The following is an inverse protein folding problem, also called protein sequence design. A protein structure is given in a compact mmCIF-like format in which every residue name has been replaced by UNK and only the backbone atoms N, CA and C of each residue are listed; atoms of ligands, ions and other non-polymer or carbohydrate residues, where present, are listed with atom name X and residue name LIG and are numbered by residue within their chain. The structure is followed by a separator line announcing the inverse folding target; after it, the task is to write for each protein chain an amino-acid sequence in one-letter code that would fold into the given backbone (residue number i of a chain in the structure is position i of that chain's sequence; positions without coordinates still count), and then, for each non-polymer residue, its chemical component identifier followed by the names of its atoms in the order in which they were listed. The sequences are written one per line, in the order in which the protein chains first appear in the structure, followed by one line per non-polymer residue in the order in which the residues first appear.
data_IF_928040342478
#
_entry.id   IF_928040342478
#
_cell.length_a   1.000
_cell.length_b   1.000
_cell.length_c   1.000
_cell.angle_alpha   90.00
_cell.angle_beta   90.00
_cell.angle_gamma   90.00
#
_symmetry.space_group_name_H-M   'P 1'
#
loop_
_entity.id
_entity.type
_entity.pdbx_description
1 polymer ?
#
# COMPACT_ATOMS: atom_id res chain seq x y z
N UNK A 1 12.82 27.58 -19.18
CA UNK A 1 11.39 27.23 -19.31
C UNK A 1 11.66 25.48 -19.93
N UNK A 2 12.40 23.94 -19.06
CA UNK A 2 12.77 22.75 -19.35
C UNK A 2 11.48 21.94 -19.06
N UNK A 3 10.51 21.82 -20.13
CA UNK A 3 9.78 20.55 -19.78
C UNK A 3 10.07 19.33 -19.53
N UNK A 4 10.43 18.49 -19.26
CA UNK A 4 11.10 17.46 -18.82
C UNK A 4 9.82 16.49 -18.99
N UNK A 5 9.60 16.21 -20.46
CA UNK A 5 8.78 15.43 -20.69
C UNK A 5 9.06 13.74 -20.87
N UNK A 6 8.64 13.34 -19.74
CA UNK A 6 9.46 11.91 -19.21
C UNK A 6 7.98 11.18 -20.11
N UNK A 7 8.62 10.84 -21.42
CA UNK A 7 7.94 9.68 -22.56
C UNK A 7 8.11 8.18 -22.01
N UNK A 8 7.35 7.43 -21.16
CA UNK A 8 7.39 6.20 -20.95
C UNK A 8 7.65 5.79 -22.35
N UNK A 9 8.85 5.17 -22.60
CA UNK A 9 9.26 4.17 -23.48
C UNK A 9 7.95 3.40 -23.79
N UNK A 10 7.37 3.01 -24.85
CA UNK A 10 6.51 2.22 -24.97
C UNK A 10 6.88 0.78 -25.22
N UNK A 11 8.26 0.48 -25.15
CA UNK A 11 8.62 -0.87 -25.32
C UNK A 11 9.16 -1.80 -23.92
N UNK A 12 9.26 -0.76 -23.09
CA UNK A 12 9.69 -1.33 -21.66
C UNK A 12 8.67 -2.70 -20.70
N UNK A 13 9.13 -3.59 -20.64
CA UNK A 13 8.20 -4.34 -19.65
C UNK A 13 7.19 -5.04 -20.50
N UNK A 14 7.41 -5.04 -21.72
CA UNK A 14 6.27 -5.68 -22.99
C UNK A 14 6.59 -7.41 -23.19
N UNK A 15 6.27 -8.07 -23.41
CA UNK A 15 6.29 -9.21 -23.76
C UNK A 15 6.47 -9.37 -25.35
N UNK A 16 7.60 -9.48 -25.86
CA UNK A 16 7.56 -9.46 -27.61
C UNK A 16 7.09 -10.29 -28.46
N UNK A 17 6.81 -11.48 -27.67
CA UNK A 17 6.89 -12.98 -28.16
C UNK A 17 5.46 -13.76 -27.63
N UNK A 18 4.43 -14.09 -28.11
CA UNK A 18 3.55 -14.70 -26.96
C UNK A 18 3.88 -15.86 -26.31
N UNK A 19 3.89 -16.40 -25.19
CA UNK A 19 4.16 -17.37 -24.62
C UNK A 19 3.72 -18.76 -25.11
N UNK A 20 4.37 -19.79 -25.08
CA UNK A 20 3.35 -21.23 -25.10
C UNK A 20 2.58 -21.88 -24.18
N UNK A 21 2.30 -22.78 -24.05
CA UNK A 21 1.76 -23.52 -23.18
C UNK A 21 2.21 -24.00 -21.94
N UNK A 22 3.37 -24.42 -22.05
CA UNK A 22 4.75 -24.64 -21.45
C UNK A 22 4.94 -23.37 -20.72
N UNK A 23 5.83 -22.51 -21.25
CA UNK A 23 6.09 -21.09 -20.54
C UNK A 23 5.38 -20.52 -19.66
N UNK A 24 3.62 -20.70 -20.00
CA UNK A 24 2.65 -20.25 -18.91
C UNK A 24 2.80 -21.15 -18.38
N UNK A 25 2.73 -21.94 -18.21
CA UNK A 25 2.91 -23.34 -16.66
C UNK A 25 3.68 -23.04 -16.37
N UNK A 26 5.03 -22.93 -16.19
CA UNK A 26 6.62 -22.86 -15.68
C UNK A 26 6.73 -21.33 -14.88
N UNK A 27 5.84 -20.36 -15.51
CA UNK A 27 5.43 -19.13 -15.14
C UNK A 27 4.27 -19.00 -13.75
N UNK A 28 3.07 -19.27 -14.08
CA UNK A 28 1.78 -19.79 -13.42
C UNK A 28 2.90 -20.78 -11.96
N UNK A 29 3.64 -21.38 -12.01
CA UNK A 29 3.73 -22.43 -11.41
C UNK A 29 4.91 -22.52 -10.75
N UNK A 30 5.96 -21.40 -11.26
CA UNK A 30 7.62 -20.51 -10.71
C UNK A 30 7.40 -21.12 -9.33
N UNK A 31 8.18 -22.02 -8.73
CA UNK A 31 8.23 -22.04 -7.44
C UNK A 31 8.75 -20.63 -6.30
N UNK A 32 9.64 -19.59 -7.02
CA UNK A 32 9.92 -18.94 -6.30
C UNK A 32 9.28 -17.82 -5.43
N UNK A 33 7.94 -17.63 -6.47
CA UNK A 33 6.96 -16.85 -5.70
C UNK A 33 5.66 -17.44 -5.86
N UNK A 34 5.62 -19.05 -5.94
CA UNK A 34 4.33 -19.63 -5.83
C UNK A 34 3.37 -19.01 -4.64
N UNK A 35 3.96 -19.55 -2.96
CA UNK A 35 3.24 -19.52 -2.08
C UNK A 35 2.72 -18.54 -1.61
N UNK A 36 3.32 -16.87 -1.65
CA UNK A 36 2.81 -15.55 -0.58
C UNK A 36 2.92 -14.57 -1.39
N UNK A 37 3.89 -14.97 -2.64
CA UNK A 37 4.36 -13.88 -3.40
C UNK A 37 5.83 -13.63 -3.43
N UNK A 38 6.14 -12.30 -4.01
CA UNK A 38 5.57 -11.44 -4.22
C UNK A 38 4.92 -11.88 -5.53
N UNK A 39 3.80 -10.52 -6.09
CA UNK A 39 3.32 -10.37 -7.93
C UNK A 39 4.70 -10.46 -8.69
N UNK A 40 4.63 -10.74 -9.57
CA UNK A 40 5.34 -10.73 -10.58
C UNK A 40 5.03 -10.95 -12.04
N UNK A 41 5.33 -10.18 -13.10
CA UNK A 41 4.73 -9.85 -13.94
C UNK A 41 5.66 -11.21 -15.27
N UNK A 42 4.99 -11.70 -16.45
CA UNK A 42 5.66 -12.62 -17.46
C UNK A 42 6.76 -11.92 -17.14
N UNK A 43 6.87 -10.64 -17.78
CA UNK A 43 8.06 -10.04 -18.39
C UNK A 43 9.71 -10.50 -17.31
N UNK A 44 9.45 -10.14 -16.35
CA UNK A 44 10.04 -10.12 -14.81
C UNK A 44 10.30 -11.71 -14.83
N UNK A 45 9.76 -13.18 -15.09
CA UNK A 45 10.12 -13.87 -15.18
C UNK A 45 11.31 -14.50 -15.99
N UNK A 46 11.15 -13.98 -17.48
CA UNK A 46 11.80 -14.11 -18.94
C UNK A 46 12.77 -13.31 -18.49
N UNK A 47 13.09 -11.96 -17.73
CA UNK A 47 14.50 -11.19 -17.68
C UNK A 47 15.09 -12.08 -17.00
N UNK A 48 14.66 -13.15 -15.69
CA UNK A 48 15.12 -13.93 -15.16
C UNK A 48 15.48 -14.97 -15.46
N UNK A 49 14.93 -15.61 -16.66
CA UNK A 49 15.54 -16.79 -17.40
C UNK A 49 16.79 -16.50 -18.06
N UNK A 50 16.70 -14.97 -18.51
CA UNK A 50 17.37 -14.53 -19.84
C UNK A 50 18.52 -13.76 -19.28
N UNK A 51 18.83 -13.63 -18.17
CA UNK A 51 19.77 -13.07 -17.23
C UNK A 51 21.04 -14.02 -17.04
N UNK A 52 22.44 -12.98 -17.68
CA UNK A 52 23.25 -13.99 -17.12
C UNK A 52 23.35 -14.46 -15.86
N UNK A 53 24.99 -15.53 -15.85
CA UNK A 53 24.84 -16.23 -14.51
C UNK A 53 24.56 -15.91 -13.07
N UNK A 54 23.44 -16.34 -12.53
CA UNK A 54 22.86 -15.75 -11.41
C UNK A 54 23.87 -15.60 -10.30
N UNK A 55 24.60 -16.25 -10.22
CA UNK A 55 26.01 -16.81 -9.25
C UNK A 55 26.75 -15.29 -9.29
N UNK A 56 26.76 -15.08 -10.20
CA UNK A 56 27.61 -13.24 -10.64
C UNK A 56 26.84 -12.22 -9.92
N UNK A 57 25.13 -12.19 -9.89
CA UNK A 57 24.39 -11.26 -9.26
C UNK A 57 24.16 -11.25 -7.70
N UNK A 58 24.64 -9.92 -6.99
CA UNK A 58 25.26 -10.16 -5.51
C UNK A 58 23.45 -10.36 -5.01
N UNK A 59 23.44 -11.31 -4.15
CA UNK A 59 22.30 -11.77 -3.47
C UNK A 59 22.45 -12.02 -2.05
N UNK A 60 23.51 -12.59 -1.50
CA UNK A 60 23.79 -12.58 -0.29
C UNK A 60 23.52 -11.36 1.26
N UNK A 61 24.35 -10.37 0.64
CA UNK A 61 23.96 -8.84 1.37
C UNK A 61 22.54 -8.44 1.31
N UNK A 62 21.95 -8.28 0.25
CA UNK A 62 20.92 -7.93 0.09
C UNK A 62 19.96 -9.01 0.61
N UNK A 63 20.40 -10.00 0.72
CA UNK A 63 18.77 -11.53 1.42
C UNK A 63 19.10 -10.86 2.81
N UNK A 64 20.42 -10.80 3.30
CA UNK A 64 20.67 -10.50 4.58
C UNK A 64 20.13 -8.94 5.47
N UNK A 65 20.65 -8.00 4.50
CA UNK A 65 19.80 -7.14 4.88
C UNK A 65 18.02 -7.01 4.80
N UNK A 66 17.64 -8.06 3.98
CA UNK A 66 16.17 -8.06 3.92
C UNK A 66 15.73 -8.88 5.46
N UNK A 67 16.56 -9.76 5.73
CA UNK A 67 16.27 -10.79 6.56
C UNK A 67 16.75 -10.63 7.94
N UNK A 68 17.07 -9.19 8.29
CA UNK A 68 17.45 -9.05 9.51
C UNK A 68 16.53 -8.29 10.45
N UNK A 69 15.31 -7.93 10.17
CA UNK A 69 13.90 -7.57 11.02
C UNK A 69 13.25 -8.79 11.04
N UNK A 70 13.25 -9.86 10.18
CA UNK A 70 12.18 -11.46 10.46
C UNK A 70 12.47 -11.55 11.77
N UNK A 71 13.32 -12.08 12.14
CA UNK A 71 13.18 -13.14 13.99
C UNK A 71 12.84 -11.80 14.76
N UNK A 72 12.89 -10.40 14.58
CA UNK A 72 12.42 -9.56 15.53
C UNK A 72 11.07 -9.43 15.34
N UNK A 73 10.01 -9.10 14.14
CA UNK A 73 8.96 -9.79 13.94
C UNK A 73 8.52 -10.84 14.11
N UNK A 74 8.98 -11.81 13.90
CA UNK A 74 8.58 -13.45 14.33
C UNK A 74 8.43 -13.08 15.44
N UNK A 75 9.01 -13.21 16.57
CA UNK A 75 9.19 -13.27 18.31
C UNK A 75 8.34 -12.11 18.72
N UNK A 76 7.54 -10.96 18.21
CA UNK A 76 6.99 -10.19 18.31
C UNK A 76 5.60 -10.18 17.82
N UNK A 77 5.09 -11.24 16.38
CA UNK A 77 4.47 -12.47 16.44
C UNK A 77 3.83 -13.00 17.16
N UNK A 78 4.48 -13.94 17.72
CA UNK A 78 4.30 -15.05 18.64
C UNK A 78 3.84 -14.97 20.15
N UNK A 79 4.98 -13.80 20.40
CA UNK A 79 4.68 -13.05 22.39
C UNK A 79 3.02 -12.36 21.90
N UNK A 80 2.77 -11.32 21.24
CA UNK A 80 1.48 -10.82 21.20
C UNK A 80 0.37 -11.75 21.01
N UNK A 81 0.69 -12.37 20.12
CA UNK A 81 -0.53 -13.41 19.84
C UNK A 81 -1.15 -14.04 20.96
N UNK A 82 -0.02 -14.46 21.43
CA UNK A 82 -0.37 -15.31 23.22
C UNK A 82 -1.36 -14.19 23.90
N UNK A 83 -0.74 -13.65 24.09
CA UNK A 83 -1.51 -12.15 25.00
C UNK A 83 -2.74 -11.99 24.93
N UNK A 84 -3.06 -11.90 23.47
CA UNK A 84 -4.07 -11.26 22.33
C UNK A 84 -4.71 -12.16 21.73
N UNK A 85 -5.29 -13.20 22.07
CA UNK A 85 -5.30 -14.65 20.95
C UNK A 85 -7.15 -13.90 20.38
N UNK A 86 -7.24 -13.84 19.17
CA UNK A 86 -8.14 -13.25 18.32
C UNK A 86 -9.94 -14.07 18.74
N UNK A 87 -9.51 -15.36 19.20
CA UNK A 87 -10.42 -15.67 19.69
C UNK A 87 -11.31 -15.44 21.09
N UNK A 88 -10.96 -14.90 21.56
CA UNK A 88 -11.05 -13.90 22.82
C UNK A 88 -12.44 -13.19 22.63
N UNK A 89 -12.31 -12.80 21.11
CA UNK A 89 -12.76 -11.20 21.10
C UNK A 89 -14.26 -11.59 20.28
N UNK A 90 -14.46 -13.46 20.11
CA UNK A 90 -15.52 -14.03 19.68
C UNK A 90 -16.44 -14.45 21.54
N UNK A 91 -15.82 -14.11 22.58
CA UNK A 91 -16.20 -14.95 24.07
C UNK A 91 -17.37 -13.65 24.35
N UNK A 92 -18.08 -14.00 25.14
CA UNK A 92 -19.42 -13.34 25.97
C UNK A 92 -18.86 -12.40 26.72
N UNK A 93 -17.99 -12.85 27.34
CA UNK A 93 -16.34 -12.41 28.19
C UNK A 93 -15.74 -10.63 27.87
N UNK A 94 -15.31 -11.04 26.39
CA UNK A 94 -14.81 -9.40 25.78
C UNK A 94 -16.25 -8.70 25.67
N UNK A 95 -17.18 -8.99 25.67
CA UNK A 95 -18.51 -7.82 25.82
C UNK A 95 -18.74 -7.70 27.07
N UNK A 96 -18.30 -8.16 28.19
CA UNK A 96 -18.64 -7.69 29.53
C UNK A 96 -17.94 -6.28 29.69
N UNK A 97 -16.32 -6.52 28.44
CA UNK A 97 -15.86 -5.43 29.22
C UNK A 97 -15.90 -3.90 28.92
N UNK A 98 -15.30 -2.89 29.33
CA UNK A 98 -15.53 -1.61 28.74
C UNK A 98 -15.34 -1.32 27.79
N UNK A 99 -15.66 -0.18 27.52
CA UNK A 99 -15.43 0.87 25.82
C UNK A 99 -13.84 0.80 25.34
N UNK A 100 -13.48 0.99 26.35
CA UNK A 100 -11.61 1.80 26.41
C UNK A 100 -11.13 0.32 26.23
N UNK A 101 -11.18 -0.77 26.61
CA UNK A 101 -10.59 -2.40 26.49
C UNK A 101 -11.23 -2.73 25.34
N UNK A 102 -12.36 -2.55 24.85
CA UNK A 102 -12.44 -3.49 23.53
C UNK A 102 -11.99 -2.47 22.26
N UNK A 103 -12.21 -0.89 22.70
CA UNK A 103 -11.39 -0.13 21.30
C UNK A 103 -9.67 -0.60 21.81
N UNK A 104 -9.28 -1.02 22.79
CA UNK A 104 -7.54 -0.89 22.77
C UNK A 104 -7.21 -2.48 21.81
N UNK A 105 -8.68 -3.39 22.11
CA UNK A 105 -7.83 -5.29 21.98
C UNK A 105 -7.65 -5.00 20.03
N UNK A 106 -8.21 -4.07 19.61
CA UNK A 106 -7.92 -4.35 18.16
C UNK A 106 -6.74 -3.75 17.63
N UNK A 107 -6.04 -3.30 18.55
CA UNK A 107 -4.29 -2.44 18.17
C UNK A 107 -3.21 -3.71 18.79
N UNK A 108 -3.56 -4.30 19.61
CA UNK A 108 -2.44 -6.04 19.18
C UNK A 108 -2.97 -7.02 18.30
N UNK A 109 -4.19 -6.92 17.90
CA UNK A 109 -4.76 -7.93 16.58
C UNK A 109 -4.16 -7.54 15.28
N UNK A 110 -4.07 -6.23 15.02
CA UNK A 110 -3.84 -5.58 13.87
C UNK A 110 -2.43 -5.61 13.99
N UNK A 111 -1.79 -5.16 15.11
CA UNK A 111 -0.07 -5.52 15.13
C UNK A 111 0.30 -7.05 15.19
N UNK A 112 0.03 -7.78 15.91
CA UNK A 112 0.10 -9.51 15.49
C UNK A 112 -0.20 -9.30 13.74
N UNK A 113 -1.35 -8.93 13.39
CA UNK A 113 -1.33 -9.61 12.11
C UNK A 113 -0.51 -9.10 10.90
N UNK A 114 -0.09 -7.18 11.16
CA UNK A 114 0.80 -6.82 10.24
C UNK A 114 2.32 -7.84 10.67
N UNK A 115 2.57 -8.23 11.43
CA UNK A 115 3.83 -8.95 11.91
C UNK A 115 4.13 -10.06 11.34
N UNK A 116 3.14 -10.76 11.26
CA UNK A 116 2.73 -11.85 10.44
C UNK A 116 2.91 -11.83 9.03
N UNK A 117 2.01 -10.88 8.43
CA UNK A 117 2.30 -10.48 7.25
C UNK A 117 4.08 -10.26 7.02
N UNK A 118 4.62 -8.88 7.66
CA UNK A 118 6.24 -9.18 7.20
C UNK A 118 6.97 -9.84 7.42
N UNK A 119 6.74 -11.39 8.57
CA UNK A 119 7.19 -11.80 8.04
C UNK A 119 7.45 -12.93 6.82
N UNK A 120 6.03 -13.15 6.89
CA UNK A 120 5.91 -14.24 5.67
C UNK A 120 6.43 -13.35 4.14
N UNK A 121 5.96 -11.67 4.03
CA UNK A 121 6.72 -11.61 2.76
C UNK A 121 8.28 -10.80 2.87
N UNK A 122 8.45 -10.88 3.99
CA UNK A 122 10.46 -10.66 3.99
C UNK A 122 11.05 -12.09 3.76
N UNK A 123 10.35 -13.02 4.17
CA UNK A 123 10.70 -14.32 3.49
C UNK A 123 10.85 -14.78 2.23
N UNK A 124 9.47 -14.62 1.64
CA UNK A 124 9.28 -14.54 0.26
C UNK A 124 10.47 -13.93 -0.86
N UNK A 125 10.74 -12.16 -0.31
CA UNK A 125 11.66 -11.69 -0.69
C UNK A 125 12.87 -12.08 -0.88
N UNK A 126 13.40 -12.60 0.49
CA UNK A 126 14.68 -13.05 0.45
C UNK A 126 14.58 -14.50 -0.70
N UNK A 127 13.43 -15.89 -0.43
CA UNK A 127 13.55 -16.39 -1.58
C UNK A 127 13.87 -15.99 -3.03
N UNK A 128 13.46 -14.85 -3.30
CA UNK A 128 13.62 -13.83 -4.83
C UNK A 128 14.70 -13.95 -4.61
N UNK A 129 15.60 -12.76 -3.57
CA UNK A 129 16.43 -12.54 -3.63
C UNK A 129 18.12 -13.71 -3.68
N UNK A 130 17.66 -15.06 -3.29
CA UNK A 130 18.47 -15.74 -2.88
C UNK A 130 18.54 -16.81 -4.58
N UNK A 131 17.33 -16.63 -5.24
CA UNK A 131 17.60 -16.77 -6.62
C UNK A 131 18.16 -15.59 -7.81
N UNK A 132 18.21 -14.58 -7.12
CA UNK A 132 18.58 -13.29 -7.95
C UNK A 132 17.57 -13.23 -8.66
N UNK A 133 15.97 -13.23 -8.18
CA UNK A 133 14.94 -13.17 -8.95
C UNK A 133 14.52 -11.90 -9.06
N UNK A 134 14.25 -11.12 -10.06
CA UNK A 134 13.86 -9.46 -10.42
C UNK A 134 14.80 -8.60 -9.76
N UNK A 135 16.12 -9.20 -9.80
CA UNK A 135 17.80 -8.30 -9.97
C UNK A 135 17.53 -7.64 -11.18
N UNK A 136 17.51 -6.59 -10.97
CA UNK A 136 18.12 -5.59 -12.23
C UNK A 136 19.23 -4.45 -11.75
N UNK A 137 19.80 -3.85 -12.29
CA UNK A 137 20.76 -2.77 -12.75
C UNK A 137 20.10 -1.67 -12.04
N UNK A 138 20.96 -1.27 -11.14
CA UNK A 138 19.96 0.06 -10.44
C UNK A 138 19.85 1.52 -11.68
N UNK A 139 20.66 1.40 -12.64
CA UNK A 139 20.10 2.35 -13.40
C UNK A 139 18.88 1.87 -14.77
N UNK A 140 18.15 0.89 -14.18
CA UNK A 140 17.25 0.35 -14.80
C UNK A 140 15.81 0.68 -13.86
N UNK A 141 16.32 1.49 -12.84
CA UNK A 141 15.19 2.13 -11.95
C UNK A 141 14.02 1.52 -12.02
N UNK A 142 14.01 0.35 -11.27
CA UNK A 142 13.11 -0.84 -10.93
C UNK A 142 12.13 -0.48 -9.95
N UNK A 143 10.33 -0.80 -10.28
CA UNK A 143 9.38 -0.50 -9.20
C UNK A 143 8.88 -1.44 -8.87
N UNK A 144 8.89 -1.86 -7.59
CA UNK A 144 7.84 -2.91 -7.04
C UNK A 144 6.46 -3.35 -7.80
N UNK A 145 6.70 -4.54 -8.53
CA UNK A 145 5.79 -5.83 -9.27
C UNK A 145 5.61 -4.70 -10.94
N UNK A 146 6.40 -3.69 -11.12
CA UNK A 146 6.27 -2.71 -12.05
C UNK A 146 7.64 -3.13 -13.17
N UNK A 147 8.49 -3.95 -12.76
CA UNK A 147 9.88 -4.16 -12.93
C UNK A 147 10.21 -2.46 -13.56
N UNK A 148 11.66 -2.53 -14.34
CA UNK A 148 12.13 -1.90 -15.17
C UNK A 148 11.21 -0.96 -15.66
N UNK A 149 12.04 0.57 -15.63
CA UNK A 149 10.88 1.93 -15.82
C UNK A 149 11.65 2.50 -16.89
N UNK A 150 13.11 2.32 -17.53
CA UNK A 150 13.73 2.55 -18.27
C UNK A 150 14.46 2.02 -19.11
N UNK A 151 14.72 2.40 -20.01
CA UNK A 151 15.80 0.92 -21.42
C UNK A 151 17.27 1.00 -20.22
N UNK A 152 17.60 -0.02 -20.15
CA UNK A 152 19.40 -0.61 -20.02
C UNK A 152 19.79 -1.39 -20.62
N UNK A 153 20.99 -1.08 -21.21
CA UNK A 153 21.69 -2.25 -21.97
C UNK A 153 22.09 -3.11 -21.07
N UNK A 154 21.93 -4.18 -22.18
CA UNK A 154 22.07 -6.00 -21.53
C UNK A 154 23.36 -6.04 -21.11
N UNK A 155 23.74 -6.30 -19.91
CA UNK A 155 25.52 -6.90 -19.52
C UNK A 155 25.94 -7.60 -20.43
N UNK A 156 26.96 -7.74 -20.57
CA UNK A 156 28.03 -8.58 -20.85
C UNK A 156 28.63 -9.29 -19.28
N UNK A 157 29.45 -10.97 -19.48
CA UNK A 157 29.28 -11.62 -18.76
C UNK A 157 30.62 -11.16 -17.56
N UNK A 158 31.33 -10.02 -18.04
CA UNK A 158 33.12 -9.68 -17.28
C UNK A 158 32.04 -7.94 -16.86
N UNK A 159 30.98 -7.41 -16.95
CA UNK A 159 30.14 -6.36 -16.33
C UNK A 159 29.28 -6.56 -15.01
N UNK A 160 29.10 -7.47 -15.49
CA UNK A 160 28.03 -8.06 -14.26
C UNK A 160 28.28 -8.09 -13.06
N UNK A 161 29.50 -8.39 -13.04
CA UNK A 161 29.83 -8.13 -11.40
C UNK A 161 29.98 -6.93 -10.79
N UNK A 162 30.26 -6.05 -12.01
CA UNK A 162 30.77 -4.48 -11.32
C UNK A 162 30.03 -3.48 -11.05
N UNK A 163 28.87 -4.06 -11.84
CA UNK A 163 27.52 -3.31 -11.97
C UNK A 163 26.50 -3.57 -10.76
N UNK A 164 26.16 -2.34 -9.95
CA UNK A 164 25.10 -2.48 -8.61
C UNK A 164 23.75 -3.07 -9.22
N UNK A 165 23.24 -3.63 -8.63
CA UNK A 165 21.93 -4.40 -8.90
C UNK A 165 20.99 -3.97 -7.70
N UNK A 166 19.80 -3.96 -7.87
CA UNK A 166 18.75 -3.88 -6.84
C UNK A 166 17.68 -4.64 -7.09
N UNK A 167 16.76 -4.83 -6.12
CA UNK A 167 16.05 -6.26 -5.80
C UNK A 167 14.13 -5.40 -5.90
N UNK A 168 14.17 -4.07 -6.05
CA UNK A 168 13.27 -3.08 -5.65
C UNK A 168 11.41 -3.86 -6.48
N UNK A 169 11.77 -4.54 -7.75
CA UNK A 169 10.77 -5.24 -8.31
C UNK A 169 10.24 -6.44 -7.65
N UNK A 170 10.85 -6.78 -6.62
CA UNK A 170 9.97 -7.79 -6.05
C UNK A 170 9.14 -7.42 -4.33
N UNK A 171 10.12 -6.25 -4.16
CA UNK A 171 9.70 -5.74 -3.01
C UNK A 171 8.64 -5.64 -2.77
N UNK A 172 7.79 -5.98 -1.68
CA UNK A 172 6.15 -6.45 -1.58
C UNK A 172 6.04 -5.87 -0.29
N UNK A 173 6.82 -5.46 0.46
CA UNK A 173 6.40 -4.70 1.82
C UNK A 173 7.60 -3.77 2.40
N UNK A 174 6.91 -2.20 2.83
CA UNK A 174 7.89 -1.91 3.58
C UNK A 174 7.18 -1.10 5.02
N UNK A 175 7.89 -2.04 5.95
CA UNK A 175 7.66 -2.30 7.52
C UNK A 175 7.21 -0.48 8.55
N UNK A 176 8.19 0.03 7.56
CA UNK A 176 8.77 1.20 8.50
C UNK A 176 7.31 2.44 7.51
N UNK A 177 7.44 2.11 6.21
CA UNK A 177 6.28 3.06 5.53
C UNK A 177 4.86 2.47 5.82
N UNK A 178 4.81 1.60 6.09
CA UNK A 178 3.10 1.22 6.38
C UNK A 178 3.01 1.35 8.17
N UNK A 179 3.93 1.50 9.05
CA UNK A 179 3.87 1.33 10.41
C UNK A 179 3.70 3.40 10.31
N UNK A 180 4.73 4.05 9.97
CA UNK A 180 4.63 5.61 10.34
C UNK A 180 4.28 6.90 9.42
N UNK A 181 3.74 6.44 7.86
CA UNK A 181 3.52 7.17 6.97
C UNK A 181 1.89 7.42 7.65
N UNK A 182 1.39 8.88 7.56
CA UNK A 182 0.69 9.87 7.93
C UNK A 182 -0.67 9.24 7.26
N UNK A 183 -0.43 9.27 5.79
CA UNK A 183 -1.93 8.96 5.27
C UNK A 183 -2.22 7.93 4.68
N UNK A 184 -3.51 7.43 4.92
CA UNK A 184 -3.78 6.14 4.68
C UNK A 184 -3.94 5.65 3.14
N UNK A 185 -3.64 6.62 2.18
CA UNK A 185 -3.15 6.47 0.86
C UNK A 185 -1.66 6.03 0.68
N UNK A 186 -1.05 6.22 1.74
CA UNK A 186 0.47 6.03 1.57
C UNK A 186 0.72 4.39 2.04
N UNK A 187 -0.14 4.53 3.17
CA UNK A 187 -0.04 3.09 4.54
C UNK A 187 -0.46 1.83 3.08
N UNK A 188 -1.56 2.14 2.06
CA UNK A 188 -1.90 1.27 1.47
C UNK A 188 -0.64 0.75 0.14
N UNK A 189 -0.03 1.58 0.07
CA UNK A 189 1.29 1.85 -1.26
C UNK A 189 2.57 1.08 -0.65
N UNK A 190 2.32 1.03 0.77
CA UNK A 190 4.20 0.43 1.69
C UNK A 190 3.08 -1.40 1.50
N UNK A 191 2.57 -1.46 1.98
CA UNK A 191 1.92 -2.69 2.02
C UNK A 191 1.41 -3.47 0.78
N UNK A 192 1.53 -4.67 0.88
CA UNK A 192 1.41 -5.65 -0.58
C UNK A 192 2.08 -4.78 -1.77
N UNK A 193 2.90 -4.29 -1.84
CA UNK A 193 3.31 -3.40 -2.87
C UNK A 193 3.04 -3.94 -4.10
N UNK A 194 3.37 -4.68 -4.39
CA UNK A 194 3.26 -5.62 -6.25
C UNK A 194 1.85 -6.20 -6.53
N UNK A 195 1.24 -6.51 -5.64
CA UNK A 195 -0.54 -6.33 -5.76
C UNK A 195 -1.04 -5.01 -5.73
N UNK A 196 -0.67 -3.74 -5.29
CA UNK A 196 -0.75 -2.52 -5.01
C UNK A 196 -0.65 -2.15 -6.53
N UNK A 197 0.59 -2.62 -7.45
CA UNK A 197 0.80 -2.21 -8.83
C UNK A 197 -0.09 -3.01 -9.50
N UNK A 198 -0.46 -4.64 -9.40
CA UNK A 198 -1.13 -4.95 -10.20
C UNK A 198 -2.99 -4.89 -10.37
N UNK A 199 -3.31 -4.49 -9.25
CA UNK A 199 -4.46 -3.32 -8.64
C UNK A 199 -4.59 -2.20 -9.50
N UNK A 200 -3.39 -1.49 -9.27
CA UNK A 200 -3.61 -0.25 -9.71
C UNK A 200 -3.51 -0.09 -11.14
N UNK A 201 -2.76 -1.42 -12.11
CA UNK A 201 -2.52 -1.36 -13.77
C UNK A 201 -3.83 -2.05 -14.73
N UNK A 202 -4.59 -2.79 -13.03
CA UNK A 202 -5.81 -4.00 -14.12
C UNK A 202 -6.77 -3.55 -13.82
N UNK A 203 -7.02 -3.41 -12.60
CA UNK A 203 -8.84 -3.12 -12.00
C UNK A 203 -8.55 -1.72 -11.76
N UNK A 204 -8.15 -0.63 -11.69
CA UNK A 204 -8.31 0.42 -10.91
C UNK A 204 -8.20 1.42 -12.26
N UNK A 205 -7.56 1.51 -13.29
CA UNK A 205 -7.10 1.59 -14.48
C UNK A 205 -8.42 1.35 -15.50
N UNK A 206 -9.24 -0.24 -15.62
CA UNK A 206 -10.23 -0.56 -15.97
C UNK A 206 -11.17 -0.45 -15.50
N UNK A 207 -11.29 0.30 -14.58
CA UNK A 207 -12.28 0.49 -13.80
C UNK A 207 -13.74 1.32 -14.92
N UNK A 208 -15.04 0.82 -14.62
CA UNK A 208 -16.00 1.41 -15.95
C UNK A 208 -16.13 2.77 -15.32
N UNK A 209 -15.82 3.71 -14.08
CA UNK A 209 -16.34 4.73 -13.58
C UNK A 209 -15.00 6.04 -14.09
N UNK A 210 -15.98 6.86 -13.63
CA UNK A 210 -14.50 8.04 -13.80
C UNK A 210 -14.18 8.67 -12.82
N UNK A 211 -15.57 8.39 -11.63
CA UNK A 211 -15.01 9.44 -10.36
C UNK A 211 -14.13 8.60 -9.77
N UNK A 212 -12.97 9.17 -9.07
CA UNK A 212 -12.08 8.57 -8.40
C UNK A 212 -12.35 7.48 -7.04
N UNK A 213 -13.40 7.95 -6.27
CA UNK A 213 -13.99 7.65 -5.06
C UNK A 213 -14.68 6.18 -6.10
N UNK A 214 -15.59 6.12 -6.75
CA UNK A 214 -16.03 5.05 -7.77
C UNK A 214 -14.99 3.74 -7.87
N UNK A 215 -14.13 4.34 -8.84
CA UNK A 215 -12.51 3.56 -8.89
C UNK A 215 -11.92 3.05 -7.70
N UNK A 216 -11.41 3.61 -6.87
CA UNK A 216 -11.58 3.61 -5.34
C UNK A 216 -12.73 1.91 -5.03
N UNK A 217 -13.55 2.49 -5.07
CA UNK A 217 -14.73 1.04 -4.20
C UNK A 217 -14.70 -0.26 -5.10
N UNK A 218 -14.51 0.45 -6.49
CA UNK A 218 -14.26 -0.91 -7.80
C UNK A 218 -12.97 -1.54 -7.28
N UNK A 219 -12.25 -1.13 -7.00
CA UNK A 219 -10.68 -1.49 -6.62
C UNK A 219 -10.51 -2.66 -5.60
N UNK A 220 -11.12 -1.74 -4.46
CA UNK A 220 -11.36 -2.53 -3.09
C UNK A 220 -12.17 -3.77 -3.23
N UNK A 221 -13.53 -3.96 -3.67
CA UNK A 221 -14.57 -5.54 -4.14
C UNK A 221 -13.67 -6.07 -4.76
N UNK A 222 -13.20 -5.54 -5.71
CA UNK A 222 -12.32 -6.78 -6.12
C UNK A 222 -11.10 -7.45 -5.56
N UNK A 223 -10.25 -6.63 -5.07
CA UNK A 223 -9.23 -7.31 -3.44
C UNK A 223 -10.11 -7.60 -2.78
N UNK A 224 -11.46 -7.51 -2.16
CA UNK A 224 -12.04 -8.39 -1.28
C UNK A 224 -12.18 -9.87 -1.77
N UNK A 225 -13.12 -9.69 -3.04
CA UNK A 225 -12.86 -10.71 -3.64
C UNK A 225 -11.54 -12.00 -3.59
N UNK A 226 -10.86 -11.20 -4.57
CA UNK A 226 -9.46 -11.67 -4.00
C UNK A 226 -8.69 -11.93 -3.13
N UNK A 227 -9.73 -11.97 -1.86
CA UNK A 227 -9.24 -12.11 -0.38
C UNK A 227 -10.00 -13.42 -0.07
N UNK A 228 -11.25 -13.58 -0.45
CA UNK A 228 -12.33 -14.44 -0.31
C UNK A 228 -14.05 -14.34 -0.51
N UNK A 229 -14.49 -15.14 -0.39
CA UNK A 229 -16.05 -14.54 -0.31
C UNK A 229 -16.70 -14.56 1.33
N UNK A 230 -15.93 -14.07 2.02
CA UNK A 230 -15.97 -14.17 3.62
C UNK A 230 -17.21 -12.81 3.61
N UNK A 231 -17.43 -12.33 4.03
CA UNK A 231 -18.36 -11.06 4.50
C UNK A 231 -17.59 -10.19 4.89
N UNK A 232 -16.62 -10.49 6.04
CA UNK A 232 -15.58 -9.46 6.32
C UNK A 232 -14.98 -9.27 5.51
N UNK A 233 -14.64 -9.66 4.50
CA UNK A 233 -13.68 -8.82 3.83
C UNK A 233 -14.25 -7.80 2.99
N UNK A 234 -15.59 -8.17 2.23
CA UNK A 234 -16.03 -6.78 1.75
C UNK A 234 -16.41 -5.80 2.87
N UNK A 235 -16.78 -5.74 3.88
CA UNK A 235 -17.19 -4.57 4.52
C UNK A 235 -16.06 -3.83 4.78
N UNK A 236 -14.99 -4.84 5.22
CA UNK A 236 -13.50 -3.88 5.42
C UNK A 236 -12.92 -3.39 4.69
N UNK A 237 -12.59 -3.76 3.37
CA UNK A 237 -12.89 -3.26 2.47
C UNK A 237 -12.93 -2.05 1.84
N UNK A 238 -14.53 -2.16 1.54
CA UNK A 238 -15.64 -1.26 1.61
C UNK A 238 -15.17 -0.29 2.34
N UNK A 239 -14.74 -0.05 3.55
CA UNK A 239 -14.52 0.82 4.36
C UNK A 239 -13.21 1.83 4.16
N UNK A 240 -12.39 1.75 3.63
CA UNK A 240 -11.58 1.92 2.68
C UNK A 240 -11.59 3.52 1.62
N UNK A 241 -12.59 3.39 1.06
CA UNK A 241 -13.07 4.45 0.32
C UNK A 241 -13.56 5.50 1.24
N UNK A 242 -14.44 5.03 2.04
CA UNK A 242 -14.62 6.43 2.83
C UNK A 242 -13.70 6.88 3.73
N UNK A 243 -12.93 6.30 4.18
CA UNK A 243 -11.99 6.78 5.07
C UNK A 243 -10.95 7.74 3.65
N UNK A 244 -10.65 7.18 2.61
CA UNK A 244 -9.84 8.17 1.70
C UNK A 244 -10.62 9.17 1.55
N UNK A 245 -12.32 9.32 2.01
CA UNK A 245 -12.51 10.67 1.31
C UNK A 245 -13.00 11.63 2.53
N UNK A 246 -13.00 11.11 3.79
CA UNK A 246 -12.78 12.23 4.85
C UNK A 246 -11.07 12.46 5.09
N UNK A 247 -10.33 11.57 4.54
CA UNK A 247 -8.57 12.24 4.84
C UNK A 247 -8.59 13.07 3.20
N UNK A 248 -9.20 13.28 2.65
CA UNK A 248 -8.79 14.02 1.19
C UNK A 248 -9.61 15.25 1.74
N UNK A 249 -10.90 15.21 1.80
CA UNK A 249 -11.28 16.53 2.59
C UNK A 249 -10.66 17.36 3.58
N UNK A 250 -10.31 16.66 4.94
CA UNK A 250 -9.69 16.54 5.77
C UNK A 250 -8.64 17.57 5.46
N UNK A 251 -7.47 17.11 4.60
CA UNK A 251 -6.44 17.37 4.15
C UNK A 251 -6.19 18.96 3.43
N UNK A 252 -7.75 18.53 2.37
CA UNK A 252 -8.03 19.93 1.76
C UNK A 252 -8.80 21.10 2.21
N UNK A 253 -9.72 20.91 3.14
CA UNK A 253 -10.63 22.03 4.27
C UNK A 253 -9.54 22.13 5.17
N UNK A 254 -8.93 21.48 5.77
CA UNK A 254 -8.45 22.31 7.11
C UNK A 254 -6.84 22.02 7.09
N UNK A 255 -5.86 20.76 7.11
CA UNK A 255 -4.68 20.55 7.71
C UNK A 255 -3.76 21.42 6.41
N UNK A 256 -3.74 21.48 5.02
CA UNK A 256 -2.92 22.06 4.14
C UNK A 256 -2.50 23.44 4.33
N UNK A 257 -3.73 24.54 5.48
CA UNK A 257 -3.79 25.55 5.68
C UNK A 257 -3.25 25.57 7.22
N UNK A 258 -2.53 24.67 7.68
CA UNK A 258 -2.52 25.05 9.28
C UNK A 258 -0.96 25.73 8.96
N UNK A 259 -0.70 25.77 9.85
CA UNK A 259 0.97 27.03 10.04
C UNK A 259 2.23 25.72 10.31
N UNK A 260 3.19 25.56 10.01
CA UNK A 260 3.95 24.53 9.78
C UNK A 260 4.48 23.88 11.63
N UNK A 261 4.06 24.68 12.70
CA UNK A 261 3.93 24.09 13.90
C UNK A 261 2.26 23.01 14.32
N UNK A 262 1.35 23.83 13.21
CA UNK A 262 -0.31 23.09 13.45
C UNK A 262 -0.11 21.97 12.76
N UNK A 263 0.27 22.01 11.44
CA UNK A 263 0.45 20.69 10.30
C UNK A 263 1.26 19.44 11.45
N UNK A 264 2.46 19.78 12.09
CA UNK A 264 3.11 19.02 12.71
C UNK A 264 1.92 17.97 13.80
N UNK A 265 1.18 18.72 14.52
CA UNK A 265 0.58 18.00 15.70
C UNK A 265 -0.76 17.64 14.44
N UNK A 266 -1.34 18.04 13.46
CA UNK A 266 -2.25 17.74 12.68
C UNK A 266 -1.48 16.39 11.97
N UNK A 267 -0.77 15.88 11.52
CA UNK A 267 -0.19 14.97 11.10
C UNK A 267 -0.06 13.77 11.84
N UNK A 268 0.40 13.97 13.23
CA UNK A 268 0.15 13.33 14.59
C UNK A 268 -0.91 12.60 14.74
N UNK A 269 -2.15 13.75 14.65
CA UNK A 269 -3.03 13.12 15.03
C UNK A 269 -3.64 12.13 13.66
N UNK A 270 -3.22 12.79 12.56
CA UNK A 270 -3.59 11.82 11.64
C UNK A 270 -3.43 10.83 11.49
N UNK A 271 -1.93 10.03 11.30
CA UNK A 271 -1.25 9.17 11.73
C UNK A 271 -1.93 8.44 12.78
N UNK A 272 -2.69 8.60 13.97
CA UNK A 272 -3.18 8.03 15.17
C UNK A 272 -4.40 7.60 14.66
N UNK A 273 -5.05 8.18 13.61
CA UNK A 273 -6.56 7.68 13.07
C UNK A 273 -6.40 6.92 11.98
N UNK A 274 -5.61 7.04 11.23
CA UNK A 274 -5.14 5.82 10.55
C UNK A 274 -4.68 4.66 10.90
N UNK A 275 -4.11 4.83 11.68
CA UNK A 275 -3.75 3.54 12.45
C UNK A 275 -5.07 2.60 13.04
N UNK A 276 -5.48 3.57 14.28
CA UNK A 276 -7.23 3.40 14.49
C UNK A 276 -8.15 2.59 13.21
N UNK A 277 -8.05 3.47 12.06
CA UNK A 277 -9.07 3.07 11.01
C UNK A 277 -8.21 1.72 10.33
N UNK A 278 -6.90 1.22 10.49
CA UNK A 278 -6.52 0.39 9.85
C UNK A 278 -6.93 -0.95 10.94
N UNK A 279 -6.67 -0.83 12.28
CA UNK A 279 -6.83 -1.87 13.64
C UNK A 279 -8.57 -1.91 13.29
N UNK A 280 -9.49 -1.27 13.45
CA UNK A 280 -11.09 -1.38 13.15
C UNK A 280 -11.44 -2.61 11.70
N UNK A 281 -10.69 -1.80 10.24
CA UNK A 281 -10.77 -2.79 9.22
C UNK A 281 -10.27 -3.97 9.46
N UNK A 282 -8.72 -4.38 10.48
CA UNK A 282 -8.52 -5.71 10.23
C UNK A 282 -9.48 -6.55 11.25
N UNK A 283 -10.15 -6.11 11.98
CA UNK A 283 -11.04 -7.00 12.92
C UNK A 283 -12.14 -7.48 11.62
N UNK A 284 -13.03 -6.41 10.79
CA UNK A 284 -13.57 -7.24 9.87
C UNK A 284 -12.82 -8.52 8.93
N UNK A 285 -11.60 -7.63 8.57
CA UNK A 285 -10.45 -9.08 7.77
C UNK A 285 -10.06 -10.47 8.41
N UNK A 286 -10.04 -10.05 9.97
CA UNK A 286 -10.22 -11.10 10.61
C UNK A 286 -10.99 -12.02 10.97
N UNK A 287 -12.17 -11.32 11.07
CA UNK A 287 -13.49 -12.14 11.85
C UNK A 287 -14.01 -13.01 10.85
N UNK A 288 -14.16 -12.71 9.62
CA UNK A 288 -14.31 -13.40 8.57
C UNK A 288 -16.00 -13.78 8.09
N UNK A 289 -16.33 -13.36 9.24
CA UNK A 289 -18.16 -13.74 9.50
C UNK A 289 -18.51 -11.85 9.41
N UNK A 290 -20.11 -12.04 8.99
CA UNK A 290 -20.85 -11.04 9.06
C UNK A 290 -20.87 -10.64 10.45
N UNK A 291 -21.54 -11.66 11.12
CA UNK A 291 -21.89 -11.63 12.38
C UNK A 291 -21.41 -11.15 13.33
N UNK A 292 -19.59 -12.02 13.50
CA UNK A 292 -18.57 -11.61 14.23
C UNK A 292 -17.93 -10.06 14.25
N UNK A 293 -18.21 -9.56 12.97
CA UNK A 293 -17.61 -8.60 12.36
C UNK A 293 -19.12 -7.87 12.67
N UNK A 294 -19.72 -7.38 12.47
CA UNK A 294 -21.02 -6.46 13.07
C UNK A 294 -21.10 -6.93 14.71
N UNK A 295 -21.41 -7.76 15.40
CA UNK A 295 -21.30 -7.79 16.69
C UNK A 295 -19.96 -6.94 17.55
N UNK A 296 -18.95 -7.38 17.24
CA UNK A 296 -17.70 -6.32 17.68
C UNK A 296 -18.06 -5.01 16.95
N UNK A 297 -18.16 -4.46 15.94
CA UNK A 297 -18.24 -3.09 15.55
C UNK A 297 -19.46 -2.49 15.91
N UNK A 298 -20.38 -3.07 16.54
CA UNK A 298 -21.67 -2.55 16.95
C UNK A 298 -21.13 -2.26 18.60
N UNK A 299 -20.43 -3.04 19.00
CA UNK A 299 -19.99 -2.85 20.81
C UNK A 299 -18.89 -1.62 21.00
N UNK A 300 -18.66 -1.43 19.78
CA UNK A 300 -17.63 -0.27 19.71
C UNK A 300 -18.54 1.21 18.89
N UNK A 301 -19.50 0.95 18.79
CA UNK A 301 -20.48 1.64 18.34
C UNK A 301 -20.22 2.39 17.00
N UNK A 302 -19.33 1.63 16.08
CA UNK A 302 -19.27 1.80 14.50
C UNK A 302 -18.09 3.28 14.78
N UNK A 303 -17.54 3.33 15.63
CA UNK A 303 -16.74 4.69 15.93
C UNK A 303 -15.89 4.95 14.47
N UNK A 304 -15.32 4.17 13.81
CA UNK A 304 -14.72 4.79 12.75
C UNK A 304 -15.73 5.58 11.46
N UNK A 305 -16.73 4.26 11.47
CA UNK A 305 -17.55 4.24 10.45
C UNK A 305 -18.75 6.05 10.40
N UNK A 306 -18.82 6.26 11.73
CA UNK A 306 -19.17 7.91 12.01
C UNK A 306 -18.29 8.89 12.12
N UNK A 307 -16.82 8.35 12.39
CA UNK A 307 -15.60 9.28 12.23
C UNK A 307 -15.19 9.70 10.91
N UNK A 308 -15.24 8.57 10.13
CA UNK A 308 -15.01 9.05 9.05
C UNK A 308 -16.22 9.84 7.93
N UNK A 309 -17.34 9.77 8.51
CA UNK A 309 -18.24 10.46 7.59
C UNK A 309 -17.75 11.88 8.04
N UNK A 310 -18.00 12.24 9.57
CA UNK A 310 -18.13 13.24 10.21
C UNK A 310 -17.07 14.35 10.02
N UNK A 311 -15.56 13.74 9.74
CA UNK A 311 -14.60 14.91 9.31
C UNK A 311 -14.67 14.64 7.73
N UNK A 312 -15.44 13.77 6.80
CA UNK A 312 -15.90 14.11 5.42
C UNK A 312 -16.57 15.26 6.05
N UNK A 313 -17.58 15.25 6.57
CA UNK A 313 -18.22 16.71 6.81
C UNK A 313 -17.81 18.02 6.73
N UNK A 314 -16.89 17.84 8.09
CA UNK A 314 -16.32 19.12 8.71
C UNK A 314 -15.17 19.51 7.22
N UNK A 315 -14.32 18.69 6.81
CA UNK A 315 -13.39 18.99 5.92
C UNK A 315 -14.07 19.21 4.81
N UNK A 316 -15.40 18.66 4.38
CA UNK A 316 -16.11 19.84 3.48
C UNK A 316 -16.36 21.34 3.42
N UNK A 317 -16.75 21.24 4.68
CA UNK A 317 -17.58 22.48 5.47
C UNK A 317 -16.40 23.60 5.41
N UNK A 318 -15.24 23.19 6.09
CA UNK A 318 -14.35 24.19 6.03
C UNK A 318 -13.64 24.38 4.92
N UNK A 319 -13.54 23.48 4.15
CA UNK A 319 -13.32 23.86 2.77
C UNK A 319 -13.99 24.74 1.99
N UNK A 320 -15.31 24.74 2.03
CA UNK A 320 -16.63 25.80 1.48
C UNK A 320 -16.69 27.01 2.04
N UNK A 321 -16.25 27.08 3.26
CA UNK A 321 -15.79 28.17 4.47
C UNK A 321 -14.96 29.07 3.89
N UNK A 322 -13.63 28.35 3.24
CA UNK A 322 -12.48 29.29 3.17
C UNK A 322 -12.90 29.60 1.51
N UNK A 323 -13.33 28.74 0.65
CA UNK A 323 -13.63 29.27 -0.86
C UNK A 323 -14.34 30.43 -0.60
N UNK A 324 -15.43 30.42 0.44
CA UNK A 324 -16.28 31.83 0.55
C UNK A 324 -15.76 33.14 1.27
N UNK A 325 -14.74 32.41 2.24
CA UNK A 325 -14.24 33.65 3.30
C UNK A 325 -13.19 34.75 1.96
N UNK A 326 -12.36 34.26 0.59
CA UNK A 326 -11.79 34.56 -0.25
C UNK A 326 -12.33 35.06 -1.42
N UNK A 327 -13.19 36.40 -1.34
CA UNK A 327 -13.89 37.27 -2.28
C UNK A 327 -13.06 38.40 -2.84
N UNK A 328 -11.62 38.45 -2.19
CA UNK A 328 -11.22 39.96 -2.30
C UNK A 328 -10.01 40.30 -3.22
N UNK A 329 -9.51 39.92 -4.13
CA UNK A 329 -8.42 39.99 -4.79
C UNK A 329 -8.45 39.93 -6.50
N UNK A 330 -9.95 40.09 -6.74
CA UNK A 330 -10.22 40.68 -8.06
C UNK A 330 -10.69 41.61 -8.86
N UNK A 331 -10.42 42.63 -8.25
CA UNK A 331 -10.93 44.59 -8.26
C UNK A 331 -9.95 45.36 -7.90
N UNK A 332 -8.94 45.84 -9.39
CA UNK A 332 -8.57 46.99 -8.71
C UNK A 332 -7.46 46.97 -8.82
N UNK A 333 -6.39 46.56 -10.29
CA UNK A 333 -5.71 47.80 -10.48
C UNK A 333 -5.51 48.39 -11.93
N UNK A 334 -6.14 49.83 -11.60
CA UNK A 334 -5.84 50.81 -13.04
C UNK A 334 -4.81 50.34 -13.37
N UNK A 335 -4.88 50.07 -14.94
CA UNK A 335 -3.80 50.72 -15.89
C UNK A 335 -3.50 51.91 -16.09
N UNK A 336 -2.17 52.58 -15.54
CA UNK A 336 -2.40 53.98 -15.70
C UNK A 336 -0.43 53.76 -16.78
N UNK A 337 -1.20 54.73 -17.68
CA UNK A 337 0.27 54.35 -19.06
C UNK A 337 1.47 55.42 -18.93
N UNK A 338 2.25 55.00 -19.46
CA UNK A 338 3.44 55.92 -20.31
C UNK A 338 4.30 56.56 -19.42
N UNK A 339 5.88 56.46 -19.39
CA UNK A 339 6.64 57.60 -20.00
C UNK A 339 7.97 56.54 -19.86
N UNK A 340 8.77 56.20 -21.10
CA UNK A 340 9.58 57.08 -21.90
C UNK A 340 10.49 57.77 -21.41
N UNK A 341 11.79 57.32 -21.15
CA UNK A 341 13.06 57.96 -21.49
C UNK A 341 13.93 57.03 -21.04
#
# INVERSE_FOLDING_TARGET
MLLTTFTKSPVIGRVLQKPGLVEILCYSYCYVGLMTGPFYRYRTYHDWLSQIDSSVIPSWRPMLYRFRMIPIFGIFFLVVSHFFPLDYVRSNAFYERGLPFRLFYMVPIFFVFRMRFYVAWLCAECACIAAAFGAYPVTAKSRSGGGPTVQYEPLTDGEASSIAYDYETIKNIDPHGTDFCVKIKDGMRYWNMTVQWWLAQYIYKSAPFHSYIMRNAWTMLISAYWHGIHPGYYISFLTIPLCLLAEGAMESGFLKHLSPSGRLWGDWIQWFMKMRAYDYMCMGFVLLTFEDTIRYWSSIYYCIHVGAVFFFLLGTVLGIQRKWGSPKDKQGAPQNPKQQE
#
